data_IF_790864257013
#
_entry.id   IF_790864257013
#
_cell.length_a   1.000
_cell.length_b   1.000
_cell.length_c   1.000
_cell.angle_alpha   90.00
_cell.angle_beta   90.00
_cell.angle_gamma   90.00
#
_symmetry.space_group_name_H-M   'P 1'
#
loop_
_entity.id
_entity.type
_entity.pdbx_description
1 polymer ?
#
# COMPACT_ATOMS: atom_id res chain seq x y z
N UNK A 1 7.90 2.32 -4.91
CA UNK A 1 8.79 1.17 -4.06
C UNK A 1 8.67 0.13 -4.98
N UNK A 2 7.66 -0.21 -5.90
CA UNK A 2 7.18 -2.15 -6.01
C UNK A 2 6.99 -2.62 -5.14
N UNK A 3 6.15 -1.69 -4.21
CA UNK A 3 5.77 -2.89 -2.78
C UNK A 3 4.08 -2.44 -3.10
N UNK A 4 3.35 -3.27 -2.82
CA UNK A 4 1.87 -2.93 -2.16
C UNK A 4 2.01 -2.90 -0.90
N UNK A 5 1.63 -1.64 -0.19
CA UNK A 5 1.23 -1.13 1.04
C UNK A 5 -0.28 -1.35 1.58
N UNK A 6 -0.56 -1.07 2.84
CA UNK A 6 -2.01 -1.12 3.41
C UNK A 6 -2.83 0.06 2.62
N UNK A 7 -1.42 1.22 2.96
CA UNK A 7 -1.89 2.71 2.59
C UNK A 7 -2.85 2.96 1.39
N UNK A 8 -1.89 1.43 -0.06
CA UNK A 8 -2.16 2.15 -1.36
C UNK A 8 -4.07 1.31 -1.40
N UNK A 9 -4.58 0.23 -0.15
CA UNK A 9 -5.71 0.19 -0.25
C UNK A 9 -6.62 0.79 0.71
N UNK A 10 -5.64 2.05 1.52
CA UNK A 10 -6.71 2.69 2.54
C UNK A 10 -6.72 4.15 1.32
N UNK A 11 -5.92 4.31 0.61
CA UNK A 11 -6.23 5.98 -0.34
C UNK A 11 -7.63 5.22 -1.11
N UNK A 12 -8.18 4.36 -1.14
CA UNK A 12 -9.16 3.72 -2.06
C UNK A 12 -10.27 4.66 -1.33
N UNK A 13 -10.70 4.93 -0.12
CA UNK A 13 -11.49 5.09 1.02
C UNK A 13 -11.60 6.91 0.03
N UNK A 14 -10.91 7.42 0.21
CA UNK A 14 -11.44 8.87 0.02
C UNK A 14 -11.41 9.26 -1.59
N UNK A 15 -10.41 8.52 -2.20
CA UNK A 15 -10.88 8.60 -3.91
C UNK A 15 -12.00 8.11 -3.99
N UNK A 16 -13.21 7.03 -3.24
CA UNK A 16 -13.92 6.70 -3.99
C UNK A 16 -14.93 7.47 -3.16
N UNK A 17 -14.73 8.10 -2.23
CA UNK A 17 -15.36 9.44 -1.43
C UNK A 17 -15.15 10.93 -2.39
N UNK A 18 -14.62 10.78 -3.11
CA UNK A 18 -14.01 12.21 -4.09
C UNK A 18 -14.66 11.88 -5.44
N UNK A 19 -14.76 10.62 -5.57
CA UNK A 19 -15.47 10.05 -6.85
C UNK A 19 -17.55 10.10 -6.25
N UNK A 20 -17.47 10.38 -4.99
CA UNK A 20 -18.92 10.19 -4.61
C UNK A 20 -20.10 8.83 -4.94
N UNK A 21 -18.74 8.09 -4.61
CA UNK A 21 -19.36 7.02 -3.90
C UNK A 21 -19.57 6.46 -2.64
N UNK A 22 -18.99 6.95 -2.02
CA UNK A 22 -18.94 6.62 -0.68
C UNK A 22 -18.73 7.88 0.30
N UNK A 23 -19.71 8.40 1.44
CA UNK A 23 -19.08 9.01 2.25
C UNK A 23 -18.36 8.40 3.67
N UNK A 24 -17.78 9.97 4.25
CA UNK A 24 -16.69 9.10 5.45
C UNK A 24 -17.60 10.12 6.36
N UNK A 25 -18.16 9.62 7.72
CA UNK A 25 -18.72 9.83 8.96
C UNK A 25 -17.55 9.78 9.99
N UNK A 26 -17.75 11.32 10.54
CA UNK A 26 -17.15 10.96 12.02
C UNK A 26 -18.07 10.65 12.85
N UNK A 27 -17.94 10.19 14.31
CA UNK A 27 -18.63 10.10 15.48
C UNK A 27 -18.76 10.94 16.07
N UNK A 28 -20.15 12.23 16.41
CA UNK A 28 -20.34 13.27 17.49
C UNK A 28 -20.46 12.46 19.33
N UNK A 29 -20.50 11.23 19.14
CA UNK A 29 -20.77 10.54 20.83
C UNK A 29 -18.94 10.52 21.03
N UNK A 30 -19.04 11.05 22.47
CA UNK A 30 -17.61 11.23 23.23
C UNK A 30 -17.21 9.90 23.21
N UNK A 31 -18.00 8.53 23.47
CA UNK A 31 -17.53 7.31 23.55
C UNK A 31 -17.04 6.41 21.85
N UNK A 32 -17.39 7.28 20.87
CA UNK A 32 -16.58 7.02 19.75
C UNK A 32 -16.06 8.01 18.73
N UNK A 33 -15.25 9.28 19.63
CA UNK A 33 -15.46 9.93 18.64
C UNK A 33 -14.09 10.06 17.89
N UNK A 34 -13.38 8.92 18.06
CA UNK A 34 -12.48 8.93 17.01
C UNK A 34 -12.46 7.94 15.70
N UNK A 35 -14.07 6.75 16.09
CA UNK A 35 -14.21 5.80 14.79
C UNK A 35 -15.12 6.54 13.89
N UNK A 36 -14.68 5.75 12.70
CA UNK A 36 -15.23 6.10 11.34
C UNK A 36 -16.18 5.14 10.70
N UNK A 37 -17.41 6.17 10.23
CA UNK A 37 -18.76 5.09 9.68
C UNK A 37 -18.05 5.22 8.02
N UNK A 38 -18.86 4.21 7.33
CA UNK A 38 -18.38 4.43 5.61
C UNK A 38 -19.74 3.98 5.61
N UNK A 39 -20.05 4.89 4.65
CA UNK A 39 -21.76 4.99 3.89
C UNK A 39 -21.82 4.58 2.46
N UNK A 40 -22.34 3.82 2.05
CA UNK A 40 -21.88 3.67 0.31
C UNK A 40 -23.44 4.17 -0.50
N UNK A 41 -22.62 5.47 -1.20
CA UNK A 41 -23.96 6.16 -1.53
C UNK A 41 -24.26 5.75 -2.93
N UNK A 42 -23.45 4.85 -3.94
CA UNK A 42 -23.28 4.04 -5.28
C UNK A 42 -22.30 2.96 -5.89
N UNK A 43 -23.22 1.95 -5.78
CA UNK A 43 -22.32 0.80 -6.53
C UNK A 43 -21.07 1.83 -7.50
N UNK A 44 -20.23 0.81 -7.41
CA UNK A 44 -18.90 0.84 -8.33
C UNK A 44 -19.18 0.52 -9.91
N UNK A 45 -18.61 1.35 -10.64
CA UNK A 45 -18.67 1.65 -11.79
C UNK A 45 -18.31 0.13 -12.60
N UNK A 46 -19.09 -0.54 -13.76
CA UNK A 46 -18.51 -1.78 -14.07
C UNK A 46 -17.30 -2.01 -14.89
N UNK A 47 -16.50 -0.86 -15.40
CA UNK A 47 -15.13 -0.87 -15.28
C UNK A 47 -14.85 -1.19 -14.32
N UNK A 48 -14.39 -0.73 -13.40
CA UNK A 48 -13.36 -1.19 -12.29
C UNK A 48 -12.57 -1.96 -11.65
N UNK A 49 -11.32 -1.91 -11.80
CA UNK A 49 -10.43 -2.64 -11.39
C UNK A 49 -11.50 -4.19 -10.36
N UNK A 50 -10.69 -5.14 -10.65
CA UNK A 50 -10.76 -6.17 -9.51
C UNK A 50 -10.27 -5.91 -8.24
N UNK A 51 -8.93 -5.50 -7.93
CA UNK A 51 -8.79 -5.05 -6.67
C UNK A 51 -9.49 -3.96 -5.82
N UNK A 52 -10.27 -2.90 -6.70
CA UNK A 52 -11.27 -2.27 -5.82
C UNK A 52 -12.18 -2.50 -5.59
N UNK A 53 -12.45 -3.62 -6.68
CA UNK A 53 -14.11 -4.37 -6.15
C UNK A 53 -13.85 -5.28 -4.94
N UNK A 54 -12.90 -5.73 -4.78
CA UNK A 54 -12.61 -7.10 -3.63
C UNK A 54 -12.82 -6.23 -2.37
N UNK A 55 -12.22 -5.17 -2.25
CA UNK A 55 -12.15 -4.05 -0.66
C UNK A 55 -13.53 -3.54 -0.76
N UNK A 56 -14.62 -2.86 -2.01
CA UNK A 56 -15.43 -2.38 -1.97
C UNK A 56 -16.82 -3.59 -1.34
N UNK A 57 -16.49 -4.51 -2.00
CA UNK A 57 -17.48 -5.67 -2.12
C UNK A 57 -17.31 -6.26 -0.27
N UNK A 58 -16.01 -5.79 0.01
CA UNK A 58 -15.90 -6.82 1.71
C UNK A 58 -16.25 -5.61 2.53
N UNK A 59 -16.43 -4.17 2.26
CA UNK A 59 -16.87 -2.80 2.95
C UNK A 59 -18.34 -2.93 3.16
N UNK A 60 -18.90 -3.66 2.08
CA UNK A 60 -20.53 -3.37 1.94
C UNK A 60 -21.24 -4.78 1.41
N UNK A 61 -20.60 -5.80 2.05
CA UNK A 61 -21.31 -7.00 1.44
C UNK A 61 -23.04 -6.85 1.70
N UNK A 62 -23.19 -6.96 2.51
CA UNK A 62 -24.74 -6.67 3.77
C UNK A 62 -25.40 -5.52 3.83
N UNK A 63 -24.21 -4.25 4.16
CA UNK A 63 -24.87 -3.24 4.64
C UNK A 63 -24.38 -2.41 3.80
N UNK A 64 -25.06 -0.80 3.53
CA UNK A 64 -24.69 0.12 2.97
C UNK A 64 -24.08 1.00 3.94
N UNK A 65 -24.43 0.69 5.42
CA UNK A 65 -23.12 1.31 5.84
C UNK A 65 -22.37 1.02 6.92
N UNK A 66 -21.02 0.99 7.21
CA UNK A 66 -20.20 -0.46 8.42
C UNK A 66 -19.43 0.99 8.68
N UNK A 67 -19.09 0.34 10.31
CA UNK A 67 -17.99 0.80 11.52
C UNK A 67 -16.78 0.86 11.12
N UNK A 68 -15.84 1.56 11.12
CA UNK A 68 -14.52 1.10 10.88
C UNK A 68 -13.69 -0.08 12.31
N UNK A 69 -14.54 0.22 13.73
CA UNK A 69 -13.98 -1.24 14.27
C UNK A 69 -14.17 -2.14 13.92
N UNK A 70 -15.74 -2.89 13.62
CA UNK A 70 -16.41 -3.72 12.85
C UNK A 70 -15.40 -4.64 11.75
N UNK A 71 -14.75 -3.74 11.34
CA UNK A 71 -13.59 -4.07 9.96
C UNK A 71 -12.46 -4.86 10.73
N UNK A 72 -12.09 -4.58 12.13
CA UNK A 72 -11.11 -5.47 12.97
C UNK A 72 -11.13 -7.00 12.70
N UNK A 73 -10.30 -7.38 12.52
CA UNK A 73 -10.06 -9.27 12.03
C UNK A 73 -10.84 -9.60 11.15
N UNK A 74 -11.63 -8.59 10.59
CA UNK A 74 -12.52 -9.17 9.27
C UNK A 74 -11.88 -9.02 7.95
N UNK A 75 -11.47 -7.73 7.68
CA UNK A 75 -10.85 -7.39 6.60
C UNK A 75 -9.74 -7.89 5.98
N UNK A 76 -8.86 -8.40 6.95
CA UNK A 76 -7.55 -8.18 6.59
C UNK A 76 -7.47 -9.24 5.06
N UNK A 77 -7.90 -10.34 5.29
CA UNK A 77 -7.86 -11.00 4.04
C UNK A 77 -8.56 -11.13 2.61
N UNK A 78 -9.59 -9.57 2.97
CA UNK A 78 -9.77 -9.30 1.94
C UNK A 78 -8.50 -8.47 1.61
N UNK A 79 -8.26 -7.90 2.19
CA UNK A 79 -6.36 -6.81 1.82
C UNK A 79 -5.66 -7.53 1.20
N UNK A 80 -5.29 -8.59 1.93
CA UNK A 80 -4.11 -9.28 1.39
C UNK A 80 -4.80 -9.80 -0.27
N UNK A 81 -5.62 -10.19 -0.64
CA UNK A 81 -6.58 -10.88 -2.08
C UNK A 81 -6.43 -9.60 -2.89
N UNK A 82 -6.39 -8.32 -2.51
CA UNK A 82 -6.90 -7.32 -3.26
C UNK A 82 -5.38 -6.75 -3.56
N UNK A 83 -4.20 -6.76 -2.57
CA UNK A 83 -2.54 -6.72 -3.36
C UNK A 83 -2.51 -7.94 -4.31
N UNK A 84 -2.94 -9.03 -4.20
CA UNK A 84 -2.34 -10.23 -5.11
C UNK A 84 -3.37 -9.44 -6.54
N UNK A 85 -4.18 -9.17 -6.84
CA UNK A 85 -4.97 -8.25 -8.00
C UNK A 85 -4.38 -7.22 -8.45
N UNK A 86 -3.93 -6.10 -7.71
CA UNK A 86 -3.23 -5.08 -7.40
C UNK A 86 -2.04 -5.52 -8.16
N UNK A 87 -1.27 -6.47 -7.40
CA UNK A 87 0.17 -7.07 -8.27
C UNK A 87 0.00 -7.23 -9.88
N UNK A 88 -1.06 -8.22 -9.62
CA UNK A 88 -1.60 -8.96 -11.28
C UNK A 88 -1.34 -7.90 -12.34
N UNK A 89 -2.11 -6.71 -11.75
CA UNK A 89 -2.51 -5.40 -12.70
C UNK A 89 -1.37 -4.65 -13.00
N UNK A 90 -0.71 -4.44 -11.99
CA UNK A 90 0.50 -3.59 -12.48
C UNK A 90 1.65 -4.51 -13.23
N UNK A 91 1.85 -5.47 -13.14
CA UNK A 91 2.42 -6.56 -14.14
C UNK A 91 1.86 -6.56 -15.84
N UNK A 92 0.84 -6.45 -15.90
CA UNK A 92 0.04 -6.41 -17.55
C UNK A 92 -0.25 -4.94 -18.09
N UNK A 93 0.26 -4.15 -16.76
CA UNK A 93 0.27 -2.28 -17.52
C UNK A 93 1.65 -1.88 -18.21
N UNK A 94 2.37 -3.01 -19.16
CA UNK A 94 3.74 -2.85 -19.07
C UNK A 94 4.60 -1.65 -18.76
N UNK A 95 4.09 -1.62 -17.30
CA UNK A 95 5.15 -0.74 -16.60
C UNK A 95 6.82 -1.26 -16.78
N UNK A 96 6.98 -2.35 -17.19
CA UNK A 96 8.60 -3.39 -17.02
C UNK A 96 8.97 -3.53 -18.23
N UNK A 97 9.90 -3.15 -18.38
CA UNK A 97 10.57 -3.74 -20.22
C UNK A 97 10.29 -4.87 -19.93
N UNK A 98 9.74 -5.66 -21.39
CA UNK A 98 9.16 -6.77 -21.29
C UNK A 98 10.38 -7.92 -21.73
N UNK A 99 11.36 -7.25 -22.71
CA UNK A 99 12.37 -7.91 -22.81
C UNK A 99 13.15 -8.24 -22.02
N UNK A 100 13.78 -7.19 -21.02
CA UNK A 100 14.30 -7.52 -19.82
C UNK A 100 13.72 -8.17 -18.73
N UNK A 101 12.50 -8.11 -18.74
CA UNK A 101 12.32 -9.29 -17.41
C UNK A 101 11.65 -10.70 -17.99
N UNK A 102 11.48 -10.82 -19.44
CA UNK A 102 11.89 -12.34 -19.74
C UNK A 102 12.98 -13.10 -19.74
N UNK A 103 13.85 -12.01 -20.18
CA UNK A 103 15.51 -12.43 -20.06
C UNK A 103 16.10 -12.79 -18.57
N UNK A 104 15.78 -11.60 -17.54
CA UNK A 104 16.49 -11.53 -15.94
C UNK A 104 15.55 -12.56 -15.41
N UNK A 105 14.35 -12.67 -15.56
CA UNK A 105 13.35 -12.95 -14.84
C UNK A 105 12.46 -14.27 -15.31
N UNK A 106 13.35 -15.28 -15.99
CA UNK A 106 12.45 -16.11 -16.43
C UNK A 106 13.00 -17.22 -15.85
N UNK A 107 12.37 -18.36 -15.37
CA UNK A 107 13.20 -19.73 -14.90
C UNK A 107 13.90 -20.12 -15.67
N UNK A 108 14.14 -20.19 -17.19
CA UNK A 108 15.63 -20.33 -17.75
C UNK A 108 16.51 -19.84 -16.90
N UNK A 109 17.08 -18.73 -16.26
CA UNK A 109 17.67 -18.25 -15.66
C UNK A 109 18.24 -18.77 -14.06
N UNK A 110 16.88 -19.46 -13.40
CA UNK A 110 17.59 -20.25 -11.98
C UNK A 110 18.21 -21.06 -12.58
N UNK A 111 17.72 -22.21 -13.94
CA UNK A 111 17.98 -23.47 -14.05
C UNK A 111 19.62 -23.13 -14.68
N UNK A 112 19.67 -22.18 -15.33
CA UNK A 112 21.24 -21.93 -15.49
C UNK A 112 22.00 -21.63 -14.07
N UNK A 113 21.50 -20.94 -13.37
CA UNK A 113 22.50 -20.91 -12.20
C UNK A 113 22.31 -22.45 -11.38
N UNK A 114 21.38 -23.06 -11.01
CA UNK A 114 21.38 -24.14 -10.51
C UNK A 114 22.50 -24.82 -11.12
N UNK A 115 22.83 -24.91 -12.28
CA UNK A 115 23.71 -25.57 -13.33
C UNK A 115 25.06 -25.31 -12.97
N UNK A 116 25.32 -24.03 -12.96
CA UNK A 116 26.81 -23.84 -12.64
C UNK A 116 26.95 -23.84 -11.22
N UNK A 117 26.19 -24.08 -10.07
CA UNK A 117 26.06 -24.43 -8.86
C UNK A 117 26.88 -25.69 -8.53
N UNK A 118 26.01 -27.04 -10.11
CA UNK A 118 26.43 -28.37 -9.61
C UNK A 118 27.90 -28.73 -10.23
N UNK A 119 28.32 -27.78 -11.05
CA UNK A 119 29.21 -27.81 -11.94
C UNK A 119 30.75 -26.61 -10.71
N UNK A 120 30.20 -25.78 -10.26
CA UNK A 120 31.41 -25.43 -9.01
C UNK A 120 31.08 -26.55 -8.02
N UNK A 121 30.39 -27.29 -7.78
CA UNK A 121 30.53 -28.83 -6.90
C UNK A 121 31.52 -29.41 -7.54
N UNK A 122 31.12 -29.83 -8.48
CA UNK A 122 31.99 -30.89 -9.04
C UNK A 122 33.44 -30.37 -9.37
N UNK A 123 33.47 -28.75 -9.53
CA UNK A 123 35.11 -28.45 -9.53
C UNK A 123 35.94 -28.52 -8.37
N UNK A 124 35.08 -28.55 -7.77
CA UNK A 124 35.43 -28.67 -5.93
C UNK A 124 36.16 -30.41 -5.85
N UNK A 125 35.16 -30.84 -6.02
CA UNK A 125 35.36 -32.50 -6.03
C UNK A 125 36.91 -32.80 -6.63
N UNK A 126 36.89 -32.12 -7.74
CA UNK A 126 38.25 -32.60 -8.60
C UNK A 126 39.51 -31.79 -8.04
N UNK A 127 39.21 -31.33 -7.56
CA UNK A 127 40.45 -30.23 -6.40
C UNK A 127 40.66 -29.01 -7.60
N UNK A 128 39.97 -28.41 -8.19
CA UNK A 128 40.02 -27.41 -8.91
C UNK A 128 39.66 -25.97 -8.68
N UNK A 129 39.87 -25.54 -7.41
CA UNK A 129 39.29 -24.84 -6.24
C UNK A 129 39.37 -23.50 -6.94
N UNK A 130 40.06 -22.96 -7.64
CA UNK A 130 39.77 -21.30 -8.49
C UNK A 130 39.23 -21.66 -9.24
N UNK A 131 39.17 -22.49 -10.36
CA UNK A 131 37.63 -22.50 -11.22
C UNK A 131 36.38 -23.05 -10.35
N UNK A 132 36.03 -23.50 -9.25
CA UNK A 132 35.15 -23.94 -8.70
C UNK A 132 34.94 -22.52 -7.98
N UNK A 133 35.58 -21.83 -7.45
CA UNK A 133 35.30 -20.36 -6.60
C UNK A 133 34.69 -19.11 -8.18
N UNK A 134 35.23 -19.29 -9.06
CA UNK A 134 34.72 -18.91 -10.39
C UNK A 134 33.31 -18.71 -10.73
N UNK A 135 33.19 -19.98 -10.89
CA UNK A 135 31.84 -20.49 -11.22
C UNK A 135 30.96 -20.16 -10.30
N UNK A 136 31.33 -20.45 -8.87
CA UNK A 136 30.50 -19.87 -7.40
C UNK A 136 29.90 -18.59 -7.95
N UNK A 137 30.97 -17.98 -7.82
CA UNK A 137 30.86 -16.39 -7.95
C UNK A 137 29.87 -15.48 -9.41
N UNK A 138 30.08 -16.63 -10.49
CA UNK A 138 28.95 -16.46 -11.15
C UNK A 138 27.71 -16.86 -11.45
N UNK A 139 26.96 -18.18 -10.29
CA UNK A 139 26.40 -18.83 -9.91
C UNK A 139 25.56 -18.09 -9.27
N UNK A 140 26.11 -17.03 -7.79
CA UNK A 140 25.51 -16.62 -6.83
C UNK A 140 25.09 -14.96 -8.04
N UNK A 141 26.28 -13.91 -8.51
CA UNK A 141 25.64 -13.09 -9.54
C UNK A 141 24.48 -13.25 -10.61
N UNK A 142 24.27 -14.45 -10.95
CA UNK A 142 22.97 -14.36 -12.09
C UNK A 142 21.52 -14.93 -10.22
N UNK A 143 21.94 -15.39 -9.49
CA UNK A 143 20.85 -15.53 -8.40
C UNK A 143 20.82 -13.92 -8.20
N UNK A 144 21.88 -13.01 -7.87
CA UNK A 144 21.31 -11.77 -7.21
C UNK A 144 20.52 -10.84 -8.23
N UNK A 145 20.95 -10.48 -9.90
CA UNK A 145 20.11 -10.15 -10.74
C UNK A 145 18.94 -10.60 -10.63
N UNK A 146 18.47 -12.19 -11.08
CA UNK A 146 17.10 -12.73 -11.03
C UNK A 146 16.17 -12.22 -9.89
N UNK A 147 17.11 -11.98 -8.45
CA UNK A 147 15.95 -10.65 -7.57
C UNK A 147 16.19 -9.41 -7.36
N UNK A 148 16.74 -8.97 -7.99
CA UNK A 148 16.47 -7.27 -8.31
C UNK A 148 15.31 -6.88 -9.12
N UNK A 149 14.90 -6.07 -9.11
CA UNK A 149 14.00 -5.15 -9.53
C UNK A 149 13.83 -5.28 -10.66
N UNK A 150 12.96 -5.78 -11.55
CA UNK A 150 12.87 -5.19 -13.24
C UNK A 150 13.53 -3.79 -13.52
N UNK A 151 13.76 -3.88 -14.74
CA UNK A 151 13.67 -2.29 -15.41
C UNK A 151 12.27 -2.12 -15.51
N UNK A 152 12.06 -0.17 -15.78
CA UNK A 152 10.81 0.24 -16.09
C UNK A 152 10.89 -0.02 -17.33
N UNK A 153 9.24 0.28 -18.03
CA UNK A 153 9.34 0.46 -19.51
C UNK A 153 9.47 2.30 -19.42
N UNK A 154 9.63 2.82 -21.10
CA UNK A 154 9.40 4.25 -21.12
C UNK A 154 8.77 4.74 -20.19
N UNK A 155 7.45 4.49 -20.69
CA UNK A 155 6.18 4.54 -20.39
C UNK A 155 5.82 4.48 -18.66
N UNK A 156 6.67 3.65 -17.65
CA UNK A 156 6.87 2.88 -16.54
C UNK A 156 7.34 4.05 -16.13
N UNK A 157 8.37 4.30 -16.31
CA UNK A 157 9.43 5.68 -15.96
C UNK A 157 8.82 7.21 -15.87
N UNK A 158 8.27 7.54 -17.07
CA UNK A 158 7.27 8.47 -17.80
C UNK A 158 6.68 8.71 -16.16
N UNK A 159 5.55 7.49 -15.76
CA UNK A 159 4.71 7.65 -14.78
C UNK A 159 5.84 8.01 -13.21
N UNK A 160 6.58 7.06 -13.66
CA UNK A 160 7.10 7.44 -11.92
C UNK A 160 7.88 8.46 -11.76
N UNK A 161 8.53 9.57 -12.85
CA UNK A 161 8.96 10.63 -12.88
C UNK A 161 7.75 11.50 -12.28
N UNK A 162 6.49 11.58 -12.86
CA UNK A 162 5.31 12.25 -12.47
C UNK A 162 5.23 12.38 -10.83
N UNK A 163 5.09 10.79 -10.71
CA UNK A 163 4.65 10.43 -9.37
C UNK A 163 5.68 11.09 -8.43
N UNK A 164 7.12 11.10 -8.52
CA UNK A 164 7.87 11.34 -7.91
C UNK A 164 7.82 12.95 -7.85
N UNK A 165 7.82 13.41 -8.86
CA UNK A 165 7.77 15.11 -8.79
C UNK A 165 6.10 14.95 -8.40
N UNK A 166 4.89 14.57 -7.99
CA UNK A 166 4.12 14.83 -7.19
C UNK A 166 4.34 14.52 -5.49
N UNK A 167 5.09 13.55 -5.07
CA UNK A 167 5.40 13.07 -3.88
C UNK A 167 6.31 14.14 -3.25
N UNK A 168 7.25 14.73 -3.94
CA UNK A 168 7.73 16.35 -3.81
C UNK A 168 7.29 17.15 -3.30
N UNK A 169 6.49 17.72 -4.10
CA UNK A 169 5.50 18.62 -4.32
C UNK A 169 4.83 18.65 -3.25
N UNK A 170 4.21 17.79 -2.93
CA UNK A 170 3.69 17.13 -1.26
C UNK A 170 3.88 17.48 0.01
N UNK A 171 5.34 16.66 -0.28
CA UNK A 171 6.49 16.84 0.77
C UNK A 171 6.73 18.53 1.45
N UNK A 172 7.29 18.78 0.10
CA UNK A 172 8.45 20.09 -0.18
C UNK A 172 7.72 21.36 -1.09
N UNK A 173 6.44 21.04 -1.23
CA UNK A 173 5.85 22.20 -1.93
C UNK A 173 5.94 23.52 -1.53
N UNK A 174 6.21 24.43 -2.48
CA UNK A 174 6.25 25.90 -1.96
C UNK A 174 4.64 26.09 -1.89
N UNK A 175 4.09 26.78 -0.53
CA UNK A 175 3.19 27.66 0.19
C UNK A 175 2.49 28.65 -0.53
N UNK A 176 2.97 29.06 -1.27
CA UNK A 176 2.59 30.33 -2.12
C UNK A 176 2.18 29.77 -3.39
N UNK A 177 2.77 28.73 -3.94
CA UNK A 177 2.30 27.77 -5.33
C UNK A 177 1.14 26.93 -4.97
N UNK A 178 1.05 26.39 -3.90
CA UNK A 178 -0.32 25.62 -2.97
C UNK A 178 -1.38 26.73 -2.64
N UNK A 179 -1.38 27.44 -2.30
CA UNK A 179 -2.29 28.86 -2.31
C UNK A 179 -2.62 29.01 -3.53
N UNK A 180 -1.95 29.11 -4.68
CA UNK A 180 -1.95 29.45 -6.16
C UNK A 180 -3.38 28.73 -6.50
N UNK A 181 -2.79 27.55 -5.77
CA UNK A 181 -3.71 26.24 -6.76
C UNK A 181 -4.65 25.61 -5.80
N UNK A 182 -4.81 26.25 -4.75
CA UNK A 182 -5.99 25.90 -4.28
C UNK A 182 -7.29 27.28 -4.81
N UNK A 183 -6.86 27.98 -4.72
CA UNK A 183 -7.86 28.99 -5.59
C UNK A 183 -8.32 28.70 -6.54
N UNK A 184 -7.82 27.95 -7.70
CA UNK A 184 -7.80 28.00 -8.86
C UNK A 184 -9.18 26.58 -8.99
N UNK A 185 -8.51 25.27 -8.06
CA UNK A 185 -9.29 24.41 -7.75
C UNK A 185 -9.77 23.88 -6.36
N UNK A 186 -10.88 24.50 -5.88
CA UNK A 186 -11.67 24.00 -4.95
C UNK A 186 -11.67 22.89 -4.25
N UNK A 187 -11.19 22.05 -4.93
CA UNK A 187 -11.15 20.07 -4.87
C UNK A 187 -9.92 19.93 -4.92
N UNK A 188 -9.11 20.62 -5.29
CA UNK A 188 -7.95 20.75 -4.79
C UNK A 188 -7.08 19.45 -3.71
N UNK A 189 -7.92 19.64 -2.74
CA UNK A 189 -6.98 18.62 -1.26
C UNK A 189 -7.76 17.28 -1.30
N UNK A 190 -8.87 17.02 -1.90
CA UNK A 190 -9.64 15.73 -2.26
C UNK A 190 -9.06 15.04 -3.25
N UNK A 191 -9.16 15.89 -4.42
CA UNK A 191 -8.15 15.04 -5.55
C UNK A 191 -6.73 14.84 -5.47
N UNK A 192 -6.12 15.49 -4.19
CA UNK A 192 -4.41 14.51 -4.17
C UNK A 192 -4.63 13.61 -3.09
N UNK A 193 -5.51 14.10 -1.44
CA UNK A 193 -5.28 13.57 -0.44
C UNK A 193 -5.34 11.57 -0.78
N UNK A 194 -6.11 11.40 -1.73
CA UNK A 194 -5.84 9.92 -1.96
C UNK A 194 -4.50 9.18 -2.17
N UNK A 195 -3.38 10.68 -3.09
CA UNK A 195 -1.82 10.05 -3.21
C UNK A 195 -1.11 10.59 -2.13
N UNK A 196 -1.51 11.45 -1.22
CA UNK A 196 -0.61 12.28 0.01
C UNK A 196 -0.74 10.21 0.46
N UNK A 197 -1.92 10.13 1.12
CA UNK A 197 -2.04 8.62 2.14
C UNK A 197 -1.04 7.62 1.29
N UNK A 198 -1.23 7.19 -0.21
CA UNK A 198 -0.58 6.09 -0.88
C UNK A 198 1.17 6.60 -0.64
N UNK A 199 1.14 8.02 -0.50
CA UNK A 199 2.94 8.23 -0.74
C UNK A 199 3.47 8.06 0.90
N UNK A 200 2.33 8.11 1.90
CA UNK A 200 2.99 8.04 3.76
C UNK A 200 3.12 9.17 3.88
N UNK A 201 2.53 10.35 3.17
CA UNK A 201 2.77 11.82 3.62
C UNK A 201 1.15 12.45 4.10
N UNK A 202 0.41 11.05 4.52
CA UNK A 202 -0.86 11.70 4.95
C UNK A 202 -1.20 12.79 6.21
N UNK A 203 -0.08 12.71 7.24
CA UNK A 203 -0.27 13.74 8.64
C UNK A 203 0.65 14.46 8.06
N UNK A 204 1.63 14.95 7.24
CA UNK A 204 2.43 15.94 6.83
C UNK A 204 1.79 16.81 6.21
N UNK A 205 0.98 16.34 4.65
CA UNK A 205 -0.37 17.14 3.99
C UNK A 205 -1.42 17.46 5.09
N UNK A 206 -1.58 16.71 5.53
CA UNK A 206 -3.48 17.68 6.40
C UNK A 206 -2.74 18.51 6.79
N UNK A 207 -1.79 18.48 8.04
CA UNK A 207 -0.76 19.67 8.73
C UNK A 207 -0.64 20.80 7.35
N UNK A 208 0.23 20.34 6.59
CA UNK A 208 0.30 21.57 5.67
C UNK A 208 -1.11 22.52 5.53
N UNK A 209 -2.02 21.63 5.09
CA UNK A 209 -3.09 21.90 4.48
C UNK A 209 -3.80 23.09 5.61
N UNK A 210 -4.04 22.59 7.15
CA UNK A 210 -4.66 23.61 8.12
C UNK A 210 -3.79 24.59 8.04
N UNK A 211 -2.99 25.19 7.63
CA UNK A 211 -2.06 26.48 7.78
C UNK A 211 -3.13 27.22 6.40
N UNK A 212 -3.80 27.01 5.81
CA UNK A 212 -4.73 27.81 4.67
C UNK A 212 -6.37 27.67 5.00
N UNK A 213 -6.82 27.34 6.31
CA UNK A 213 -7.89 27.73 6.46
C UNK A 213 -9.04 26.87 5.57
N UNK A 214 -8.72 25.69 4.94
CA UNK A 214 -9.18 25.35 4.00
C UNK A 214 -11.18 24.76 4.83
N UNK A 215 -11.88 24.29 3.82
CA UNK A 215 -13.09 23.86 4.71
C UNK A 215 -12.60 22.10 4.60
N UNK A 216 -13.46 21.67 5.34
CA UNK A 216 -13.51 20.05 5.32
C UNK A 216 -13.67 19.20 3.79
N UNK A 217 -13.01 18.15 3.92
CA UNK A 217 -13.51 17.32 2.39
C UNK A 217 -14.92 17.49 2.45
N UNK A 218 -15.52 18.06 0.99
CA UNK A 218 -17.02 17.56 0.97
C UNK A 218 -17.85 16.39 0.96
N UNK A 219 -16.94 15.42 1.34
CA UNK A 219 -17.32 14.35 1.32
C UNK A 219 -17.29 13.85 2.07
N UNK A 220 -17.03 14.18 3.70
CA UNK A 220 -16.81 14.29 5.00
C UNK A 220 -18.55 14.56 5.80
N UNK A 221 -18.49 14.13 6.74
CA UNK A 221 -19.63 14.43 7.41
C UNK A 221 -19.97 13.64 8.89
N UNK A 222 -20.89 14.09 9.63
CA UNK A 222 -20.77 13.29 11.24
C UNK A 222 -21.99 12.37 11.10
N UNK A 223 -21.81 11.30 11.77
CA UNK A 223 -22.88 10.68 12.21
C UNK A 223 -23.78 11.05 12.76
N UNK A 224 -25.19 11.01 12.69
CA UNK A 224 -26.42 11.89 13.30
C UNK A 224 -26.10 12.82 13.54
N UNK A 225 -25.54 13.75 13.04
CA UNK A 225 -25.19 15.55 13.36
C UNK A 225 -26.46 16.15 14.20
N UNK A 226 -25.54 16.92 15.36
CA UNK A 226 -26.77 17.30 16.24
C UNK A 226 -26.83 18.61 15.10
N UNK A 227 -28.08 19.46 15.76
CA UNK A 227 -29.14 19.98 14.96
C UNK A 227 -27.78 21.54 14.28
N UNK A 228 -27.74 21.21 13.03
CA UNK A 228 -27.12 23.00 12.85
C UNK A 228 -25.47 22.78 12.57
N UNK A 229 -25.07 22.08 13.26
CA UNK A 229 -23.62 21.31 13.45
C UNK A 229 -22.84 21.19 12.22
N UNK A 230 -21.81 21.96 11.19
CA UNK A 230 -21.11 21.47 10.14
C UNK A 230 -19.81 21.28 11.00
N UNK A 231 -19.60 20.30 10.14
CA UNK A 231 -17.96 20.02 9.62
C UNK A 231 -16.98 20.40 9.67
N UNK A 232 -15.72 21.08 10.18
CA UNK A 232 -14.66 21.61 10.39
C UNK A 232 -13.62 20.83 9.56
N UNK A 233 -12.40 21.41 8.67
CA UNK A 233 -11.55 20.92 8.89
C UNK A 233 -10.89 20.11 9.91
N UNK A 234 -10.47 20.78 10.93
CA UNK A 234 -10.06 20.15 12.21
C UNK A 234 -10.79 18.69 12.79
N UNK A 235 -12.48 18.63 12.48
CA UNK A 235 -12.76 18.30 12.90
C UNK A 235 -12.54 16.32 11.95
N UNK A 236 -12.37 16.96 10.50
CA UNK A 236 -12.11 16.05 10.01
C UNK A 236 -9.90 15.41 10.05
N UNK A 237 -9.49 16.03 10.54
CA UNK A 237 -8.24 16.36 10.47
C UNK A 237 -8.32 14.74 12.09
N UNK A 238 -8.83 15.20 12.93
CA UNK A 238 -8.79 14.39 13.75
C UNK A 238 -9.61 12.70 13.64
N UNK A 239 -10.37 12.86 13.18
CA UNK A 239 -11.33 11.57 13.20
C UNK A 239 -10.53 10.80 12.04
N UNK A 240 -9.88 11.56 10.91
CA UNK A 240 -9.55 10.48 10.08
C UNK A 240 -7.50 10.28 10.13
N UNK A 241 -7.95 9.13 11.01
CA UNK A 241 -6.49 8.48 11.77
C UNK A 241 -6.36 7.32 10.53
N UNK A 242 -5.36 7.54 9.88
CA UNK A 242 -4.91 6.38 8.59
C UNK A 242 -3.74 5.47 9.26
N UNK A 243 -2.83 5.54 10.43
CA UNK A 243 -2.46 4.94 11.12
C UNK A 243 -3.39 3.95 11.64
N UNK A 244 -4.62 4.40 12.43
CA UNK A 244 -5.29 3.34 12.73
C UNK A 244 -5.88 2.45 12.01
N UNK A 245 -6.43 3.17 11.12
CA UNK A 245 -7.13 2.29 9.69
C UNK A 245 -6.12 1.18 9.32
N UNK A 246 -4.68 1.66 9.30
CA UNK A 246 -3.81 0.80 8.69
C UNK A 246 -3.85 -0.20 10.07
N UNK A 247 -3.81 -0.02 10.91
CA UNK A 247 -3.67 -1.48 12.08
C UNK A 247 -5.08 -2.08 11.81
N UNK A 248 -6.23 -1.43 11.72
CA UNK A 248 -7.35 -2.59 11.79
C UNK A 248 -7.41 -3.58 10.27
N UNK A 249 -7.28 -2.99 9.36
CA UNK A 249 -6.79 -3.46 7.53
C UNK A 249 -5.73 -4.65 7.83
N UNK A 250 -4.95 -4.34 8.93
CA UNK A 250 -3.75 -5.72 8.95
C UNK A 250 -4.02 -6.55 10.23
N UNK A 251 -5.53 -6.46 11.00
CA UNK A 251 -5.24 -7.04 12.20
C UNK A 251 -5.51 -8.27 12.13
N UNK A 252 -5.42 -9.57 12.82
CA UNK A 252 -5.46 -10.46 12.49
C UNK A 252 -6.27 -11.20 13.88
N UNK A 253 -7.20 -12.37 13.54
CA UNK A 253 -7.60 -12.94 14.75
C UNK A 253 -6.45 -13.32 15.84
N UNK A 254 -6.59 -13.19 17.04
CA UNK A 254 -5.30 -14.38 17.92
C UNK A 254 -5.67 -15.58 17.30
N UNK A 255 -4.27 -16.32 16.97
CA UNK A 255 -4.77 -18.01 17.14
C UNK A 255 -4.87 -18.34 18.28
N UNK A 256 -5.88 -19.53 18.36
CA UNK A 256 -6.43 -20.21 19.46
C UNK A 256 -5.30 -20.76 20.41
N UNK A 257 -4.81 -20.10 21.58
CA UNK A 257 -3.75 -20.82 21.70
C UNK A 257 -4.43 -22.28 22.71
N UNK A 258 -3.30 -23.26 21.77
CA UNK A 258 -3.73 -24.68 22.03
C UNK A 258 -2.28 -24.81 23.31
N UNK A 259 -3.35 -24.69 24.32
CA UNK A 259 -2.48 -25.91 25.31
C UNK A 259 -1.49 -26.43 24.88
N UNK A 260 0.12 -26.32 25.05
CA UNK A 260 0.58 -27.02 24.45
C UNK A 260 1.18 -28.58 25.69
N UNK A 261 0.78 -29.32 25.36
CA UNK A 261 0.92 -30.87 25.68
C UNK A 261 1.67 -31.81 24.87
N UNK A 262 3.00 -31.63 24.72
CA UNK A 262 3.50 -32.95 24.24
C UNK A 262 4.48 -32.78 23.09
N UNK A 263 5.56 -32.44 22.90
CA UNK A 263 6.03 -33.98 22.08
C UNK A 263 6.31 -33.28 20.53
N UNK A 264 7.21 -32.54 19.67
CA UNK A 264 8.07 -33.66 19.01
C UNK A 264 7.50 -33.16 17.34
N UNK A 265 8.22 -32.09 16.73
CA UNK A 265 8.81 -31.99 15.15
C UNK A 265 9.56 -31.11 14.61
N UNK A 266 11.00 -31.21 15.02
CA UNK A 266 11.67 -29.89 13.99
C UNK A 266 11.51 -29.83 12.67
N UNK A 267 10.68 -28.66 12.13
CA UNK A 267 11.23 -28.43 10.95
C UNK A 267 10.92 -26.50 10.78
N UNK A 268 12.78 -26.51 10.88
CA UNK A 268 12.77 -25.46 10.37
C UNK A 268 12.88 -24.71 9.38
N UNK A 269 12.02 -23.63 8.99
CA UNK A 269 11.75 -22.79 7.71
C UNK A 269 12.83 -21.43 8.32
N UNK A 270 14.02 -21.64 7.86
CA UNK A 270 14.92 -20.03 8.31
C UNK A 270 14.33 -19.04 7.29
N UNK A 271 13.39 -18.05 8.05
CA UNK A 271 13.00 -17.26 7.85
C UNK A 271 13.65 -15.85 8.27
N UNK A 272 14.96 -15.24 8.21
CA UNK A 272 15.74 -14.07 8.60
C UNK A 272 15.27 -13.17 8.53
N UNK A 273 14.62 -12.55 9.62
CA UNK A 273 14.21 -11.06 9.57
C UNK A 273 15.90 -10.00 9.58
N UNK A 274 16.15 -8.94 8.70
CA UNK A 274 17.63 -8.36 9.25
C UNK A 274 17.04 -7.07 9.69
N UNK A 275 16.73 -7.04 11.23
CA UNK A 275 16.54 -5.49 11.78
C UNK A 275 17.90 -4.82 11.17
N UNK A 276 17.69 -3.57 10.53
CA UNK A 276 18.56 -2.19 10.19
C UNK A 276 18.71 -2.06 11.90
N UNK A 277 20.13 -2.14 12.11
CA UNK A 277 20.34 -1.23 13.01
C UNK A 277 21.04 0.66 12.87
N UNK A 278 20.71 1.26 13.44
CA UNK A 278 21.16 3.05 13.09
C UNK A 278 22.34 2.80 13.71
N UNK A 279 23.03 3.50 13.10
CA UNK A 279 24.51 4.22 13.62
C UNK A 279 24.36 5.71 13.79
N UNK A 280 24.30 6.21 15.07
CA UNK A 280 24.74 7.43 15.45
C UNK A 280 26.14 7.42 16.00
N UNK A 281 26.76 8.20 15.90
CA UNK A 281 28.08 8.89 16.71
C UNK A 281 28.92 8.27 15.95
#
# INVERSE_FOLDING_TARGET
DNKVNTQDIISLLPYWANKGIIKILGSEDPEMNDDLFFSKIKELPHNTPEYEKVIFDALFTNEDMILLSELKNKIYSNTYKSFSKLRKRLKQRELYDEENYRIFHSGKLIWGAAMLVILSVICFINTWIISGILIAVAAITIFVIHFLTPKKSEKGLYILRQLLGLEKFLKDGDPSKTSELLKQDPNYFEKLFPYAIAFGLDQSWMNKMESFDIPPPYWFGYHNPSVGRKPSYGDFSKSFDVPKMKSIFTSQPAAPSSGSTGGGFSGGSAGGGFGGGGSSW
#
